data_IF_655674198092
#
_entry.id   IF_655674198092
#
_cell.length_a   1.000
_cell.length_b   1.000
_cell.length_c   1.000
_cell.angle_alpha   90.00
_cell.angle_beta   90.00
_cell.angle_gamma   90.00
#
_symmetry.space_group_name_H-M   'P 1'
#
loop_
_entity.id
_entity.type
_entity.pdbx_description
1 polymer ?
#
# COMPACT_ATOMS: atom_id res chain seq x y z
N UNK A 1 -1.72 26.22 11.89
CA UNK A 1 -0.04 26.27 11.61
C UNK A 1 0.97 26.30 12.81
N UNK A 2 0.27 26.43 13.91
CA UNK A 2 1.09 26.67 15.07
C UNK A 2 1.48 25.16 15.98
N UNK A 3 0.75 24.14 15.28
CA UNK A 3 1.51 22.38 16.13
C UNK A 3 3.21 22.30 14.83
N UNK A 4 2.90 22.99 13.87
CA UNK A 4 4.39 22.47 13.05
C UNK A 4 5.59 23.23 13.13
N UNK A 5 5.04 24.38 14.09
CA UNK A 5 6.57 25.51 14.40
C UNK A 5 6.75 25.83 13.04
N UNK A 6 6.42 26.12 11.97
CA UNK A 6 7.11 26.72 10.63
C UNK A 6 6.24 27.45 10.09
N UNK A 7 6.40 28.51 8.97
CA UNK A 7 5.51 29.60 8.59
C UNK A 7 4.67 29.10 7.13
N UNK A 8 3.45 29.91 6.84
CA UNK A 8 2.58 29.77 5.64
C UNK A 8 3.32 29.68 4.10
N UNK A 9 4.86 30.60 4.43
CA UNK A 9 5.58 30.56 3.37
C UNK A 9 6.70 29.58 3.07
N UNK A 10 6.94 28.67 4.08
CA UNK A 10 7.77 27.35 4.36
C UNK A 10 6.88 26.28 3.68
N UNK A 11 5.41 25.95 4.08
CA UNK A 11 4.53 25.36 3.97
C UNK A 11 4.43 25.44 2.43
N UNK A 12 3.99 26.46 1.69
CA UNK A 12 4.06 26.63 0.06
C UNK A 12 5.22 26.31 -0.60
N UNK A 13 6.49 26.32 -0.27
CA UNK A 13 7.48 25.84 -0.58
C UNK A 13 7.51 24.49 -1.21
N UNK A 14 7.27 23.69 -0.07
CA UNK A 14 7.24 22.16 -0.22
C UNK A 14 5.50 21.76 -0.36
N UNK A 15 4.62 22.18 -0.88
CA UNK A 15 3.80 21.91 -0.91
C UNK A 15 2.67 23.04 -1.42
N UNK A 16 2.33 22.57 -3.10
CA UNK A 16 1.30 23.41 -3.77
C UNK A 16 -0.04 23.85 -3.06
N UNK A 17 -0.59 22.60 -2.88
CA UNK A 17 -2.25 22.18 -2.17
C UNK A 17 -2.30 21.80 -1.11
N UNK A 18 -3.37 22.21 -0.52
CA UNK A 18 -3.26 21.23 1.16
C UNK A 18 -3.75 19.76 0.88
N UNK A 19 -4.48 19.69 -0.30
CA UNK A 19 -4.79 18.24 -0.75
C UNK A 19 -3.55 17.55 -0.94
N UNK A 20 -2.37 17.94 -1.55
CA UNK A 20 -0.70 17.29 -1.70
C UNK A 20 -0.36 17.08 -0.39
N UNK A 21 -0.25 17.89 0.51
CA UNK A 21 0.18 17.83 1.90
C UNK A 21 -0.16 16.34 2.35
N UNK A 22 -1.69 16.83 2.96
CA UNK A 22 -2.69 15.43 3.34
C UNK A 22 -2.39 14.12 2.41
N UNK A 23 -2.38 14.25 1.49
CA UNK A 23 -1.73 13.29 0.47
C UNK A 23 0.04 12.42 0.97
N UNK A 24 0.60 13.37 0.69
CA UNK A 24 2.02 13.37 1.45
C UNK A 24 2.64 12.65 3.01
N UNK A 25 1.35 13.26 3.57
CA UNK A 25 1.38 13.08 5.00
C UNK A 25 0.98 11.13 5.36
N UNK A 26 0.38 10.84 4.55
CA UNK A 26 0.00 9.40 4.45
C UNK A 26 1.10 8.44 4.32
N UNK A 27 2.14 9.21 2.66
CA UNK A 27 2.96 8.54 2.95
C UNK A 27 4.35 8.45 3.37
N UNK A 28 4.67 9.59 3.61
CA UNK A 28 5.78 9.89 4.89
C UNK A 28 5.89 9.29 6.35
N UNK A 29 4.62 8.50 6.53
CA UNK A 29 4.58 7.27 7.40
C UNK A 29 5.99 6.68 7.71
N UNK A 30 7.09 6.87 8.45
CA UNK A 30 8.18 6.38 9.29
C UNK A 30 7.92 4.74 8.83
N UNK A 31 9.19 4.52 7.83
CA UNK A 31 9.77 3.05 8.35
C UNK A 31 9.84 1.76 7.43
N UNK A 32 9.67 2.49 5.81
CA UNK A 32 10.01 1.31 5.12
C UNK A 32 11.10 1.70 4.36
N UNK A 33 12.13 0.54 4.53
CA UNK A 33 13.29 0.26 4.01
C UNK A 33 13.86 1.00 2.88
N UNK A 34 14.98 1.92 2.77
CA UNK A 34 15.23 2.33 0.98
C UNK A 34 15.20 1.33 0.29
N UNK A 35 15.19 1.24 -1.18
CA UNK A 35 14.79 0.38 -1.67
C UNK A 35 15.69 -0.92 -1.78
N UNK A 36 16.96 -0.20 -1.86
CA UNK A 36 17.92 -1.81 -1.53
C UNK A 36 18.18 -2.44 -1.18
N UNK A 37 17.58 -1.66 0.74
CA UNK A 37 18.21 -2.47 1.93
C UNK A 37 16.30 -3.80 1.82
N UNK A 38 14.92 -3.12 1.02
CA UNK A 38 14.36 -3.94 0.73
C UNK A 38 14.71 -5.43 -0.20
N UNK A 39 15.45 -4.49 -1.65
CA UNK A 39 16.26 -5.89 -2.12
C UNK A 39 17.17 -6.73 -2.03
N UNK A 40 17.98 -6.44 -0.55
CA UNK A 40 19.07 -6.89 0.06
C UNK A 40 17.99 -8.08 0.89
N UNK A 41 17.52 -7.61 2.02
CA UNK A 41 16.48 -8.26 2.30
C UNK A 41 16.20 -9.14 1.80
N UNK A 42 15.20 -8.72 0.94
CA UNK A 42 13.94 -10.01 -0.10
C UNK A 42 14.90 -10.70 -1.14
N UNK A 43 16.12 -10.63 -1.18
CA UNK A 43 17.09 -11.31 -2.30
C UNK A 43 17.40 -12.49 -1.27
N UNK A 44 16.22 -14.08 -1.56
CA UNK A 44 16.72 -15.33 -0.62
C UNK A 44 14.95 -15.93 -0.92
N UNK A 45 14.14 -15.03 -0.82
CA UNK A 45 12.84 -16.01 -0.70
C UNK A 45 12.68 -16.60 -1.98
N UNK A 46 11.98 -18.08 -1.55
CA UNK A 46 12.08 -18.76 -2.49
C UNK A 46 11.07 -18.46 -3.79
N UNK A 47 9.84 -17.80 -3.90
CA UNK A 47 9.08 -16.96 -5.11
C UNK A 47 8.57 -15.64 -5.09
N UNK A 48 8.40 -15.25 -6.29
CA UNK A 48 8.56 -13.74 -6.59
C UNK A 48 6.74 -13.21 -5.84
N UNK A 49 5.70 -14.81 -5.54
CA UNK A 49 4.92 -14.16 -4.60
C UNK A 49 4.98 -14.43 -3.22
N UNK A 50 5.89 -14.74 -2.80
CA UNK A 50 6.39 -14.63 -1.62
C UNK A 50 7.38 -13.41 -0.98
N UNK A 51 7.85 -13.01 -2.18
CA UNK A 51 8.51 -11.25 -1.98
C UNK A 51 7.69 -10.39 -2.30
N UNK A 52 6.46 -10.44 -2.76
CA UNK A 52 5.60 -9.78 -2.58
C UNK A 52 4.70 -9.78 -1.15
N UNK A 53 4.41 -11.34 -0.72
CA UNK A 53 3.91 -11.53 1.12
C UNK A 53 4.93 -10.80 1.54
N UNK A 54 6.22 -10.85 1.89
CA UNK A 54 6.97 -10.17 2.50
C UNK A 54 7.11 -8.74 2.67
N UNK A 55 7.26 -7.88 1.08
CA UNK A 55 6.80 -6.65 0.66
C UNK A 55 5.40 -5.98 1.75
N UNK A 56 4.85 -6.75 1.43
CA UNK A 56 3.22 -5.89 1.89
C UNK A 56 3.12 -5.92 3.26
N UNK A 57 4.11 -6.90 3.58
CA UNK A 57 3.95 -7.25 5.38
C UNK A 57 4.72 -6.49 6.00
N UNK A 58 5.92 -5.88 5.43
CA UNK A 58 6.87 -4.49 5.05
C UNK A 58 6.78 -3.28 5.49
N UNK A 59 5.89 -3.26 4.28
CA UNK A 59 4.81 -1.66 3.63
C UNK A 59 3.65 -1.43 4.35
N UNK A 60 2.73 -2.29 4.51
CA UNK A 60 1.17 -2.01 5.07
C UNK A 60 0.95 -2.81 6.52
N UNK A 61 1.79 -2.20 7.21
CA UNK A 61 1.07 -2.21 9.03
C UNK A 61 -0.13 -1.41 8.35
N UNK A 62 -1.16 -2.48 9.85
CA UNK A 62 -2.41 -2.14 10.34
C UNK A 62 -2.58 -0.51 10.09
N UNK A 63 -1.98 0.08 10.62
CA UNK A 63 -2.11 1.43 10.57
C UNK A 63 -1.58 2.49 9.37
N UNK A 64 -0.89 1.67 9.16
CA UNK A 64 -1.27 2.38 7.58
C UNK A 64 -2.12 2.22 6.42
N UNK A 65 -2.50 0.84 6.67
CA UNK A 65 -3.61 0.48 5.83
C UNK A 65 -5.09 1.59 6.61
N UNK A 66 -5.00 1.12 8.11
CA UNK A 66 -6.11 2.00 8.30
C UNK A 66 -5.72 3.62 8.49
N UNK A 67 -5.00 4.41 8.22
CA UNK A 67 -5.00 5.89 6.94
C UNK A 67 -5.05 5.97 6.08
N UNK A 68 -4.34 5.15 5.09
CA UNK A 68 -4.68 5.12 3.88
C UNK A 68 -6.45 4.83 3.59
N UNK A 69 -7.21 4.11 4.24
CA UNK A 69 -8.78 3.99 4.42
C UNK A 69 -9.02 5.71 5.09
N UNK A 70 -8.75 6.18 5.71
CA UNK A 70 -9.11 7.36 6.15
C UNK A 70 -9.21 8.33 4.95
N UNK A 71 -7.79 8.20 4.46
CA UNK A 71 -7.68 9.34 2.97
C UNK A 71 -8.88 8.33 2.01
N UNK A 72 -8.72 7.65 1.37
CA UNK A 72 -9.86 7.11 0.42
C UNK A 72 -11.14 7.63 0.86
N UNK A 73 -11.84 7.70 2.18
CA UNK A 73 -12.77 7.67 2.45
C UNK A 73 -12.84 9.26 2.80
N UNK A 74 -12.01 10.21 2.81
CA UNK A 74 -11.76 11.58 2.49
C UNK A 74 -11.96 11.87 1.20
N UNK A 75 -10.99 11.55 0.01
CA UNK A 75 -11.16 11.82 -1.25
C UNK A 75 -12.81 11.30 -1.65
N UNK A 76 -13.85 10.49 -1.21
CA UNK A 76 -15.01 10.46 -1.33
C UNK A 76 -15.84 11.95 -0.86
N UNK A 77 -15.40 12.51 0.31
CA UNK A 77 -16.09 13.28 0.53
C UNK A 77 -15.06 15.04 -0.11
N UNK A 78 -14.07 14.84 -0.29
CA UNK A 78 -13.61 16.12 -1.31
C UNK A 78 -12.53 15.01 -2.68
N UNK A 79 -13.16 15.15 -4.00
CA UNK A 79 -12.69 14.47 -4.98
C UNK A 79 -11.62 15.06 -5.42
N UNK A 80 -11.44 16.06 -5.11
CA UNK A 80 -10.11 17.12 -5.37
C UNK A 80 -8.96 16.45 -4.60
N UNK A 81 -8.97 15.44 -3.92
CA UNK A 81 -8.31 14.78 -3.46
C UNK A 81 -7.85 13.48 -3.96
N UNK A 82 -8.45 12.97 -4.89
CA UNK A 82 -8.45 11.84 -5.24
C UNK A 82 -7.41 11.34 -6.28
N UNK A 83 -7.21 12.47 -7.66
CA UNK A 83 -6.14 12.25 -8.02
C UNK A 83 -4.59 12.38 -7.35
N UNK A 84 -4.26 12.97 -6.27
CA UNK A 84 -3.08 12.79 -4.92
C UNK A 84 -3.22 11.30 -4.12
N UNK A 85 -4.17 10.83 -4.40
CA UNK A 85 -4.27 9.06 -4.22
C UNK A 85 -3.91 8.23 -4.68
N UNK A 86 -4.09 8.38 -6.27
CA UNK A 86 -3.71 7.46 -7.38
C UNK A 86 -2.78 7.69 -7.68
N UNK A 87 -2.13 9.34 -7.53
CA UNK A 87 -0.42 9.03 -7.66
C UNK A 87 0.26 7.95 -6.86
N UNK A 88 -0.26 8.18 -5.10
CA UNK A 88 0.18 7.54 -4.35
C UNK A 88 0.48 6.21 -4.86
N UNK A 89 -0.62 5.29 -5.01
CA UNK A 89 -0.87 4.15 -5.13
C UNK A 89 -0.49 3.82 -6.80
N UNK A 90 0.02 4.76 -7.30
CA UNK A 90 0.75 4.72 -8.43
C UNK A 90 2.17 4.44 -7.83
N UNK A 91 2.77 5.25 -7.32
CA UNK A 91 3.96 5.03 -6.77
C UNK A 91 4.51 3.99 -6.20
N UNK A 92 3.64 3.30 -5.17
CA UNK A 92 3.94 2.34 -4.70
C UNK A 92 3.05 0.50 -5.48
N UNK A 93 3.13 0.60 -6.75
CA UNK A 93 2.99 -0.61 -7.26
C UNK A 93 4.27 -0.12 -8.15
N UNK A 94 4.42 1.12 -8.67
CA UNK A 94 6.23 1.47 -9.49
C UNK A 94 7.27 0.27 -8.32
N UNK A 95 7.51 1.25 -7.38
CA UNK A 95 8.13 0.62 -5.97
C UNK A 95 8.13 -0.71 -5.87
N UNK A 96 6.80 -1.58 -6.18
CA UNK A 96 6.74 -3.03 -5.47
C UNK A 96 7.43 -3.60 -7.20
N UNK A 97 6.88 -3.22 -8.16
CA UNK A 97 7.40 -3.54 -9.68
C UNK A 97 9.17 -3.55 -9.60
N UNK A 98 9.76 -2.20 -9.02
CA UNK A 98 10.57 -2.17 -8.77
C UNK A 98 11.83 -3.24 -8.27
N UNK A 99 11.49 -3.75 -7.09
CA UNK A 99 11.58 -4.49 -6.07
C UNK A 99 11.66 -5.72 -7.13
N UNK A 100 10.48 -6.33 -7.25
CA UNK A 100 10.58 -8.03 -8.05
C UNK A 100 11.36 -7.37 -8.84
N UNK A 101 11.50 -6.72 -9.97
CA UNK A 101 12.40 -6.83 -10.90
C UNK A 101 14.08 -7.19 -10.74
N UNK A 102 14.11 -6.23 -9.65
CA UNK A 102 15.86 -6.64 -8.44
C UNK A 102 15.65 -7.58 -8.35
N UNK A 103 14.64 -8.10 -7.71
CA UNK A 103 15.07 -9.30 -6.85
C UNK A 103 14.98 -10.94 -7.61
N UNK A 104 14.12 -10.39 -9.20
CA UNK A 104 14.43 -11.75 -10.20
C UNK A 104 15.85 -11.91 -10.97
N UNK A 105 16.66 -10.63 -10.82
CA UNK A 105 18.10 -11.23 -11.30
C UNK A 105 17.41 -11.49 -13.00
N UNK A 106 16.60 -10.91 -13.81
CA UNK A 106 16.24 -11.45 -14.81
C UNK A 106 15.50 -12.92 -15.33
N UNK A 107 15.18 -13.54 -14.27
CA UNK A 107 14.74 -14.87 -14.44
C UNK A 107 13.60 -14.62 -14.80
N UNK A 108 12.62 -13.39 -14.65
CA UNK A 108 11.41 -13.44 -14.98
C UNK A 108 11.30 -12.47 -15.92
N UNK A 109 10.24 -12.22 -17.57
CA UNK A 109 9.84 -10.88 -18.16
C UNK A 109 9.42 -9.55 -17.11
N UNK A 110 9.68 -8.64 -17.41
CA UNK A 110 9.55 -7.24 -16.89
C UNK A 110 7.52 -7.76 -16.89
N UNK A 111 7.53 -8.21 -17.83
CA UNK A 111 5.83 -8.23 -17.94
C UNK A 111 5.17 -9.05 -17.24
N UNK A 112 5.83 -10.12 -16.64
CA UNK A 112 5.17 -11.23 -15.79
C UNK A 112 5.64 -10.30 -14.16
N UNK A 113 6.44 -9.49 -13.82
CA UNK A 113 6.54 -8.89 -12.60
C UNK A 113 5.48 -7.68 -12.75
N UNK A 114 5.48 -7.12 -13.59
CA UNK A 114 3.99 -6.17 -13.94
C UNK A 114 2.91 -6.64 -13.91
N UNK A 115 2.34 -7.80 -14.04
CA UNK A 115 1.04 -8.42 -13.84
C UNK A 115 1.21 -8.47 -12.33
N UNK A 116 2.02 -9.45 -12.16
CA UNK A 116 1.95 -9.63 -10.59
C UNK A 116 1.85 -8.71 -9.46
N UNK A 117 2.47 -7.82 -9.67
CA UNK A 117 2.31 -6.59 -9.22
C UNK A 117 1.33 -5.60 -9.09
N UNK A 118 0.65 -5.63 -10.24
CA UNK A 118 -0.87 -5.02 -10.57
C UNK A 118 -2.07 -5.79 -10.09
N UNK A 119 -2.07 -7.26 -10.38
CA UNK A 119 -2.55 -8.76 -9.58
C UNK A 119 -2.64 -8.15 -7.76
N UNK A 120 -1.53 -7.77 -6.77
CA UNK A 120 -1.40 -8.08 -6.28
C UNK A 120 -1.96 -6.38 -5.46
N UNK A 121 -2.00 -5.51 -6.12
CA UNK A 121 -2.30 -3.84 -5.74
C UNK A 121 -3.74 -4.22 -6.59
N UNK A 122 -4.52 -4.97 -6.99
CA UNK A 122 -5.89 -4.60 -7.49
C UNK A 122 -6.67 -5.60 -6.31
N UNK A 123 -5.72 -6.69 -5.73
CA UNK A 123 -6.51 -7.41 -4.47
C UNK A 123 -6.28 -6.64 -3.34
N UNK A 124 -5.55 -5.64 -2.73
CA UNK A 124 -5.17 -5.40 -2.37
C UNK A 124 -6.20 -3.98 -1.94
N UNK A 125 -6.81 -3.28 -3.08
CA UNK A 125 -7.94 -1.98 -3.59
C UNK A 125 -9.35 -1.97 -2.66
N UNK A 126 -9.66 -3.60 -2.20
CA UNK A 126 -10.90 -3.48 -1.46
C UNK A 126 -10.62 -3.21 0.18
N UNK A 127 -9.37 -3.36 0.19
CA UNK A 127 -9.00 -3.33 1.70
C UNK A 127 -8.80 -2.14 1.81
N UNK A 128 -8.97 -0.88 1.32
CA UNK A 128 -8.84 0.56 1.03
C UNK A 128 -9.96 0.76 0.81
N UNK A 129 -10.58 0.53 0.18
CA UNK A 129 -12.37 1.20 0.13
C UNK A 129 -13.90 0.81 0.35
N UNK A 130 -13.10 -0.11 1.88
CA UNK A 130 -14.26 -0.74 2.89
C UNK A 130 -15.30 -1.28 2.03
N UNK A 131 -15.47 -1.77 0.53
CA UNK A 131 -16.36 -2.79 -0.50
C UNK A 131 -16.27 -4.27 0.23
N UNK A 132 -15.22 -4.55 1.17
CA UNK A 132 -15.16 -5.92 1.57
C UNK A 132 -15.37 -5.60 3.19
N UNK A 133 -16.31 -6.29 4.12
CA UNK A 133 -16.14 -6.30 5.40
C UNK A 133 -14.78 -7.19 5.79
N UNK A 134 -13.82 -6.13 6.17
CA UNK A 134 -12.28 -6.74 6.48
C UNK A 134 -12.42 -6.35 7.82
N UNK A 135 -11.99 -7.21 8.61
CA UNK A 135 -12.15 -6.72 10.21
C UNK A 135 -10.31 -6.88 10.36
N UNK A 136 -9.91 -5.70 10.92
CA UNK A 136 -8.62 -5.60 11.17
C UNK A 136 -8.30 -6.08 13.04
N UNK A 137 -6.93 -7.03 13.07
CA UNK A 137 -6.71 -7.23 14.66
C UNK A 137 -7.02 -5.23 15.23
N UNK A 138 -7.46 -6.09 16.59
CA UNK A 138 -7.98 -5.19 17.42
C UNK A 138 -9.00 -4.35 17.22
N UNK A 139 -10.02 -4.11 16.32
CA UNK A 139 -11.63 -3.51 15.84
C UNK A 139 -12.23 -4.36 16.81
N UNK A 140 -12.75 -3.88 17.21
CA UNK A 140 -14.51 -4.31 18.27
C UNK A 140 -14.51 -5.78 17.12
N UNK A 141 -15.49 -6.92 18.03
CA UNK A 141 -15.90 -7.87 16.81
C UNK A 141 -17.45 -7.55 16.73
N UNK A 142 -17.98 -6.70 15.57
CA UNK A 142 -18.96 -6.20 15.47
C UNK A 142 -20.30 -7.63 14.90
N UNK A 143 -19.26 -9.00 14.91
CA UNK A 143 -20.04 -10.01 14.76
C UNK A 143 -21.06 -10.04 13.76
N UNK A 144 -21.26 -9.28 13.04
CA UNK A 144 -21.97 -9.18 11.70
C UNK A 144 -21.71 -10.41 10.34
N UNK A 145 -22.63 -11.34 10.02
CA UNK A 145 -22.83 -11.88 8.76
C UNK A 145 -21.74 -11.71 7.81
N UNK A 146 -20.94 -12.77 7.50
CA UNK A 146 -20.01 -12.11 5.75
C UNK A 146 -18.81 -11.87 6.42
N UNK A 147 -18.24 -11.00 8.01
CA UNK A 147 -16.94 -10.74 8.09
C UNK A 147 -15.77 -11.22 7.91
N UNK A 148 -15.06 -11.15 7.43
CA UNK A 148 -13.83 -11.75 6.95
C UNK A 148 -12.62 -10.88 7.70
N UNK A 149 -11.88 -11.63 8.53
CA UNK A 149 -10.30 -11.10 9.18
C UNK A 149 -9.09 -10.70 8.32
N UNK A 150 -8.80 -9.89 8.32
CA UNK A 150 -7.38 -9.20 8.02
C UNK A 150 -6.58 -10.09 7.36
N UNK A 151 -5.98 -11.11 8.03
CA UNK A 151 -5.22 -12.44 7.84
C UNK A 151 -5.95 -13.95 7.21
N UNK A 152 -7.30 -13.81 7.39
CA UNK A 152 -8.04 -14.65 6.35
C UNK A 152 -7.72 -14.04 4.71
N UNK A 153 -8.25 -12.71 4.94
CA UNK A 153 -8.43 -12.11 3.61
C UNK A 153 -6.68 -12.53 2.94
N UNK A 154 -5.65 -11.89 3.76
CA UNK A 154 -4.50 -12.19 2.90
C UNK A 154 -4.02 -13.24 2.34
N UNK A 155 -4.26 -14.32 3.72
CA UNK A 155 -4.01 -16.08 2.98
C UNK A 155 -4.44 -16.25 1.93
N UNK A 156 -5.93 -16.06 1.83
CA UNK A 156 -6.83 -16.18 0.33
C UNK A 156 -6.02 -15.89 -0.42
N UNK A 157 -5.92 -14.46 -0.58
CA UNK A 157 -5.19 -13.80 -1.78
C UNK A 157 -3.93 -14.35 -2.40
N UNK A 158 -2.84 -14.30 -1.60
CA UNK A 158 -1.92 -15.10 -1.78
C UNK A 158 -1.44 -16.66 -2.23
N UNK A 159 -3.16 -17.12 -1.34
CA UNK A 159 -3.18 -18.37 -2.21
C UNK A 159 -3.47 -18.60 -3.71
N UNK A 160 -4.39 -17.79 -4.11
CA UNK A 160 -5.06 -17.33 -5.30
C UNK A 160 -3.58 -16.71 -6.44
N UNK A 161 -2.62 -15.98 -5.85
CA UNK A 161 -1.54 -14.95 -6.53
C UNK A 161 -0.88 -16.35 -7.21
N UNK A 162 -0.66 -16.98 -5.74
CA UNK A 162 0.26 -18.39 -5.82
C UNK A 162 -0.30 -19.97 -6.85
N UNK A 163 -1.36 -19.40 -7.42
CA UNK A 163 -1.99 -21.02 -8.07
C UNK A 163 -2.05 -20.07 -9.80
N UNK A 164 -1.50 -18.51 -9.56
CA UNK A 164 -1.81 -17.89 -10.74
C UNK A 164 -3.83 -17.98 -11.08
N UNK A 165 -4.61 -17.84 -10.10
CA UNK A 165 -5.73 -17.28 -9.99
C UNK A 165 -6.42 -18.65 -9.48
#
# INVERSE_FOLDING_TARGET
>A
MQRAGYSRRTFANHFSCKEEAVAAAAVIFKGAPEEEELVAELSGTASMVDILHQLMRMQFTIEQIKTMRKLVRLSKQSPTLEPYILTIFHQFQKKAQYILNRCSRGRHSEMYTHLLAGAMYGAALPLLDSELNVQFPGDPDEGAPGVITFDQYLKDMFRYLSKGF
#
